data_IF_279868833552
#
_entry.id   IF_279868833552
#
_cell.length_a   1.000
_cell.length_b   1.000
_cell.length_c   1.000
_cell.angle_alpha   90.00
_cell.angle_beta   90.00
_cell.angle_gamma   90.00
#
_symmetry.space_group_name_H-M   'P 1'
#
loop_
_entity.id
_entity.type
_entity.pdbx_description
1 polymer ?
#
# COMPACT_ATOMS: atom_id res chain seq x y z
N UNK A 1 -6.32 -21.49 -4.66
CA UNK A 1 -6.43 -20.04 -5.54
C UNK A 1 -6.12 -18.61 -4.44
N UNK A 2 -7.22 -18.76 -3.63
CA UNK A 2 -6.83 -17.68 -2.10
C UNK A 2 -5.78 -17.47 -2.08
N UNK A 3 -4.94 -18.29 -1.04
CA UNK A 3 -3.74 -18.65 -0.89
C UNK A 3 -2.55 -18.08 -1.80
N UNK A 4 -2.40 -17.95 -3.08
CA UNK A 4 -1.84 -17.25 -3.89
C UNK A 4 -1.55 -15.69 -3.59
N UNK A 5 -2.90 -15.44 -3.56
CA UNK A 5 -3.43 -13.52 -3.43
C UNK A 5 -3.20 -13.31 -1.82
N UNK A 6 -3.38 -14.28 -0.53
CA UNK A 6 -3.08 -14.19 0.67
C UNK A 6 -1.30 -13.88 0.29
N UNK A 7 -0.53 -14.63 0.13
CA UNK A 7 1.08 -14.88 0.33
C UNK A 7 1.63 -13.70 -0.34
N UNK A 8 0.91 -12.89 -1.56
CA UNK A 8 0.98 -11.58 -2.50
C UNK A 8 1.12 -10.73 -1.83
N UNK A 9 -0.08 -10.09 -1.08
CA UNK A 9 -0.75 -9.34 -0.10
C UNK A 9 0.14 -9.41 1.20
N UNK A 10 0.71 -10.10 1.98
CA UNK A 10 1.38 -10.90 2.79
C UNK A 10 3.10 -9.98 2.57
N UNK A 11 3.23 -10.26 1.29
CA UNK A 11 4.83 -9.86 0.51
C UNK A 11 4.52 -8.28 0.58
N UNK A 12 3.54 -7.92 0.17
CA UNK A 12 3.24 -6.35 -0.56
C UNK A 12 2.99 -5.73 1.14
N UNK A 13 2.14 -5.71 2.30
CA UNK A 13 2.24 -5.72 3.01
C UNK A 13 3.79 -5.41 3.97
N UNK A 14 4.37 -6.58 4.09
CA UNK A 14 5.83 -6.53 4.51
C UNK A 14 6.71 -5.63 4.53
N UNK A 15 6.83 -5.42 2.59
CA UNK A 15 7.56 -4.84 2.11
C UNK A 15 7.23 -3.03 2.47
N UNK A 16 5.93 -2.94 2.45
CA UNK A 16 5.75 -1.69 2.95
C UNK A 16 5.78 -0.80 4.18
N UNK A 17 5.72 -2.11 4.92
CA UNK A 17 5.62 -1.99 6.57
C UNK A 17 7.80 -1.62 6.48
N UNK A 18 8.54 -2.50 6.20
CA UNK A 18 10.36 -2.01 5.52
C UNK A 18 10.55 -1.00 5.36
N UNK A 19 9.80 -0.53 3.99
CA UNK A 19 10.33 0.79 3.47
C UNK A 19 9.34 1.60 4.03
N UNK A 20 8.48 1.77 4.62
CA UNK A 20 7.67 2.71 5.45
C UNK A 20 8.58 3.01 6.67
N UNK A 21 8.80 2.23 7.66
CA UNK A 21 9.79 1.97 8.78
C UNK A 21 11.61 2.78 8.33
N UNK A 22 12.06 2.29 6.79
CA UNK A 22 12.96 3.09 6.52
C UNK A 22 13.07 4.33 6.61
N UNK A 23 12.24 4.95 6.12
CA UNK A 23 12.43 6.30 5.31
C UNK A 23 11.34 7.01 6.33
N UNK A 24 10.84 6.91 7.37
CA UNK A 24 10.53 7.29 8.81
C UNK A 24 11.82 7.49 9.61
N UNK A 25 12.86 6.69 9.88
CA UNK A 25 13.74 6.35 10.73
C UNK A 25 15.13 7.40 10.06
N UNK A 26 15.04 7.36 8.83
CA UNK A 26 16.43 7.46 8.44
C UNK A 26 16.79 9.22 7.97
N UNK A 27 17.69 9.36 8.12
CA UNK A 27 17.97 10.94 8.76
C UNK A 27 18.24 11.55 7.33
N UNK A 28 18.48 10.73 5.67
CA UNK A 28 18.62 11.19 4.87
C UNK A 28 18.32 10.11 3.79
N UNK A 29 17.56 10.54 2.62
CA UNK A 29 17.04 9.51 1.85
C UNK A 29 18.15 9.23 0.93
N UNK A 30 18.17 7.76 0.59
CA UNK A 30 19.76 7.22 -0.05
C UNK A 30 19.31 6.67 -1.43
N UNK A 31 20.06 7.49 -2.38
CA UNK A 31 19.96 6.99 -4.18
C UNK A 31 19.44 5.86 -4.37
N UNK A 32 19.25 4.68 -3.63
CA UNK A 32 18.96 2.93 -4.05
C UNK A 32 17.39 3.28 -4.12
N UNK A 33 16.83 4.28 -3.91
CA UNK A 33 14.80 4.41 -3.94
C UNK A 33 14.82 5.67 -4.64
N UNK A 34 14.74 5.87 -6.39
CA UNK A 34 14.75 6.95 -7.03
C UNK A 34 13.57 7.62 -6.73
N UNK A 35 12.42 7.54 -6.35
CA UNK A 35 11.43 8.44 -5.91
C UNK A 35 11.58 9.33 -5.01
N UNK A 36 12.68 8.90 -3.92
CA UNK A 36 13.22 9.90 -3.12
C UNK A 36 14.90 10.42 -3.00
N UNK A 37 15.23 10.31 -4.24
CA UNK A 37 16.98 10.62 -4.38
C UNK A 37 16.70 11.74 -4.41
N UNK A 38 15.74 13.21 -4.60
CA UNK A 38 15.73 14.57 -4.63
C UNK A 38 15.36 15.33 -3.69
N UNK A 39 15.09 14.19 -2.42
CA UNK A 39 14.21 14.72 -1.15
C UNK A 39 15.51 14.97 -0.06
N UNK A 40 15.45 16.35 -0.11
CA UNK A 40 16.76 16.77 0.76
C UNK A 40 15.98 16.93 2.28
N UNK A 41 16.78 17.10 3.25
CA UNK A 41 17.24 17.18 4.51
C UNK A 41 16.19 18.57 4.84
N UNK A 42 15.79 18.49 6.13
CA UNK A 42 15.19 20.17 6.09
C UNK A 42 14.20 20.70 5.62
N UNK A 43 13.91 20.06 4.12
CA UNK A 43 12.66 20.36 3.45
C UNK A 43 11.62 20.21 3.92
N UNK A 44 10.03 20.90 3.88
CA UNK A 44 9.28 20.48 3.86
C UNK A 44 8.26 19.40 3.24
N UNK A 45 9.13 19.05 2.11
CA UNK A 45 8.84 17.84 1.41
C UNK A 45 9.49 16.56 2.08
N UNK A 46 10.75 16.56 2.85
CA UNK A 46 11.16 15.51 4.04
C UNK A 46 10.78 15.35 4.84
N UNK A 47 9.77 16.32 5.41
CA UNK A 47 8.60 16.42 6.66
C UNK A 47 7.78 15.43 6.34
N UNK A 48 7.18 15.92 4.96
CA UNK A 48 5.69 15.13 4.33
C UNK A 48 6.11 13.33 4.02
N UNK A 49 7.11 13.07 3.23
CA UNK A 49 7.53 11.81 3.28
C UNK A 49 7.52 10.90 4.60
N UNK A 50 8.13 11.39 5.58
CA UNK A 50 8.46 10.88 6.69
C UNK A 50 6.60 10.73 7.39
N UNK A 51 6.02 11.57 7.62
CA UNK A 51 4.79 11.73 7.30
C UNK A 51 3.67 10.25 6.83
N UNK A 52 3.84 10.43 6.00
CA UNK A 52 3.41 9.53 4.70
C UNK A 52 4.01 8.38 5.28
N UNK A 53 5.54 8.14 5.39
CA UNK A 53 5.97 6.87 5.59
C UNK A 53 5.34 6.28 7.03
N UNK A 54 5.30 7.26 7.73
CA UNK A 54 4.13 6.38 9.00
C UNK A 54 2.61 5.90 8.49
N UNK A 55 1.78 6.19 7.55
CA UNK A 55 0.63 5.67 6.97
C UNK A 55 1.17 4.54 6.29
N UNK A 56 2.26 4.68 5.71
CA UNK A 56 2.25 3.77 4.75
C UNK A 56 2.68 2.25 5.27
N UNK A 57 3.40 2.09 6.95
CA UNK A 57 3.65 1.24 7.79
C UNK A 57 2.29 0.39 8.56
N UNK A 58 1.35 1.63 8.52
CA UNK A 58 0.16 1.64 9.26
C UNK A 58 -0.91 0.78 7.98
N UNK A 59 -0.76 1.45 6.99
CA UNK A 59 -1.54 0.62 6.14
C UNK A 59 -0.83 -1.15 5.72
N UNK A 60 0.41 -0.95 6.05
CA UNK A 60 1.22 -2.91 5.88
C UNK A 60 0.77 -3.18 7.17
N UNK A 61 0.65 -3.16 8.10
CA UNK A 61 -0.14 -3.56 9.39
C UNK A 61 -1.49 -4.06 9.38
N UNK A 62 -2.29 -2.97 8.52
CA UNK A 62 -3.70 -3.53 8.34
C UNK A 62 -3.55 -4.36 7.22
N UNK A 63 -2.84 -4.53 6.34
CA UNK A 63 -3.13 -5.33 5.26
C UNK A 63 -2.47 -6.87 6.13
N UNK A 64 -1.47 -6.94 6.73
CA UNK A 64 -1.33 -8.38 7.40
C UNK A 64 -2.38 -8.57 8.12
N UNK A 65 -2.88 -7.60 8.79
CA UNK A 65 -3.75 -8.25 10.08
C UNK A 65 -5.13 -8.53 8.94
N UNK A 66 -5.24 -8.32 8.22
CA UNK A 66 -6.95 -8.56 7.60
C UNK A 66 -6.00 -10.11 6.91
N UNK A 67 -5.17 -9.98 6.30
CA UNK A 67 -5.06 -11.51 5.55
C UNK A 67 -5.07 -12.64 6.72
N UNK A 68 -4.47 -12.74 7.65
CA UNK A 68 -4.77 -13.41 8.86
C UNK A 68 -5.90 -13.66 10.20
N UNK A 69 -6.52 -12.51 10.15
CA UNK A 69 -8.33 -12.48 10.83
C UNK A 69 -9.17 -12.84 9.95
N UNK A 70 -9.59 -13.81 9.93
CA UNK A 70 -10.82 -14.34 9.28
C UNK A 70 -11.97 -13.34 9.23
N UNK A 71 -12.26 -12.94 10.65
CA UNK A 71 -13.70 -12.42 10.69
C UNK A 71 -13.75 -10.25 10.60
N UNK A 72 -12.36 -10.27 9.87
CA UNK A 72 -12.59 -8.90 9.93
C UNK A 72 -13.10 -8.58 8.62
N UNK A 73 -14.03 -8.55 7.90
CA UNK A 73 -14.49 -8.34 6.56
C UNK A 73 -14.53 -7.02 6.29
N UNK A 74 -14.75 -5.80 7.28
CA UNK A 74 -15.13 -4.17 7.19
C UNK A 74 -13.07 -3.72 6.97
N UNK A 75 -12.10 -4.35 7.54
CA UNK A 75 -10.68 -3.98 7.36
C UNK A 75 -10.21 -3.69 5.58
N UNK A 76 -10.74 -5.14 5.15
CA UNK A 76 -10.83 -5.28 3.65
C UNK A 76 -11.43 -4.42 2.90
N UNK A 77 -13.05 -3.84 3.33
CA UNK A 77 -13.27 -2.72 2.78
C UNK A 77 -12.38 -1.38 2.86
N UNK A 78 -11.71 -1.17 4.27
CA UNK A 78 -10.77 0.13 4.36
C UNK A 78 -9.73 0.00 3.31
N UNK A 79 -9.12 -1.01 3.62
CA UNK A 79 -7.82 -1.26 2.54
C UNK A 79 -7.97 -1.16 0.84
N UNK A 80 -9.52 -1.65 0.38
CA UNK A 80 -9.66 -1.57 -0.96
C UNK A 80 -9.89 -0.24 -1.00
N UNK A 81 -10.87 0.88 -0.38
CA UNK A 81 -10.73 2.09 -0.37
C UNK A 81 -9.44 3.30 -0.59
N UNK A 82 -8.52 2.87 0.44
CA UNK A 82 -7.19 3.61 0.53
C UNK A 82 -6.46 3.01 -0.91
N UNK A 83 -6.28 2.14 -1.39
CA UNK A 83 -5.58 1.38 -2.46
C UNK A 83 -6.48 2.04 -3.48
N UNK A 84 -7.68 2.02 -3.44
CA UNK A 84 -8.48 2.69 -5.20
C UNK A 84 -8.19 4.71 -5.03
N UNK A 85 -8.00 5.32 -3.90
CA UNK A 85 -7.95 6.54 -3.51
C UNK A 85 -5.88 6.57 -3.79
N UNK A 86 -5.45 5.68 -3.62
CA UNK A 86 -3.89 5.82 -3.77
C UNK A 86 -3.52 5.86 -5.25
N UNK A 87 -4.46 4.79 -5.73
CA UNK A 87 -4.18 4.85 -7.43
C UNK A 87 -4.69 6.05 -8.11
N UNK A 88 -5.79 6.42 -7.98
CA UNK A 88 -6.56 8.09 -8.25
C UNK A 88 -5.20 8.87 -7.90
N UNK A 89 -4.69 9.14 -7.28
CA UNK A 89 -3.62 9.99 -6.58
C UNK A 89 -2.43 9.72 -7.45
N UNK A 90 -2.10 8.36 -8.16
CA UNK A 90 -1.05 8.02 -8.94
C UNK A 90 -1.69 8.60 -10.41
N UNK A 91 -2.90 8.42 -10.89
CA UNK A 91 -2.95 8.76 -11.84
C UNK A 91 -2.91 10.56 -12.04
N UNK A 92 -3.45 11.11 -11.05
CA UNK A 92 -2.92 12.54 -11.11
C UNK A 92 -1.57 13.22 -11.00
N UNK A 93 -0.65 12.10 -9.99
CA UNK A 93 0.50 12.35 -10.49
C UNK A 93 1.16 11.67 -11.90
N UNK A 94 0.66 10.94 -12.73
CA UNK A 94 1.35 10.96 -14.05
C UNK A 94 0.71 11.98 -14.81
N UNK A 95 -1.12 12.85 -14.22
CA UNK A 95 -0.72 13.87 -15.29
C UNK A 95 0.14 15.28 -15.19
N UNK A 96 0.36 15.44 -13.98
CA UNK A 96 1.06 16.52 -13.60
C UNK A 96 2.49 16.25 -13.69
N UNK A 97 3.60 15.44 -13.30
CA UNK A 97 4.76 14.72 -13.21
C UNK A 97 5.10 14.10 -14.74
N UNK A 98 4.30 13.81 -15.17
CA UNK A 98 4.58 12.71 -16.15
C UNK A 98 4.90 11.15 -16.08
N UNK A 99 5.34 10.58 -16.75
CA UNK A 99 5.76 9.40 -16.94
C UNK A 99 7.39 8.85 -16.12
N UNK A 100 7.04 8.54 -15.07
CA UNK A 100 8.35 7.63 -14.84
C UNK A 100 8.80 6.41 -14.52
N UNK A 101 9.23 5.66 -14.50
CA UNK A 101 9.78 4.13 -14.72
C UNK A 101 9.01 3.25 -13.35
N UNK A 102 9.62 4.09 -12.30
CA UNK A 102 9.64 3.37 -11.12
C UNK A 102 8.00 4.05 -10.62
N UNK A 103 6.98 4.92 -11.08
CA UNK A 103 5.83 5.45 -11.05
C UNK A 103 4.88 4.39 -11.75
N UNK A 104 5.14 4.12 -13.06
CA UNK A 104 4.51 2.79 -13.16
C UNK A 104 4.33 1.51 -12.86
N UNK A 105 5.89 1.02 -12.56
CA UNK A 105 5.73 0.07 -11.32
C UNK A 105 4.77 -0.15 -10.63
N UNK A 106 4.82 0.87 -9.80
CA UNK A 106 4.14 0.95 -8.49
C UNK A 106 2.97 1.12 -8.65
N UNK A 107 2.14 1.95 -9.73
CA UNK A 107 0.85 1.70 -10.01
C UNK A 107 0.48 0.52 -10.46
N UNK A 108 1.17 -0.50 -11.48
CA UNK A 108 0.87 -1.87 -11.60
C UNK A 108 0.62 -2.60 -10.81
N UNK A 109 2.07 -2.15 -9.62
CA UNK A 109 1.37 -3.67 -8.17
C UNK A 109 0.37 -2.88 -7.67
N UNK A 110 0.34 -1.58 -7.85
CA UNK A 110 -1.28 -1.25 -6.67
C UNK A 110 -2.19 -1.68 -7.54
N UNK A 111 -2.43 -2.00 -8.59
CA UNK A 111 -3.98 -2.59 -9.88
C UNK A 111 -3.36 -4.12 -9.03
N UNK A 112 -2.73 -4.41 -9.46
CA UNK A 112 -2.82 -5.77 -8.59
C UNK A 112 -3.29 -6.41 -6.97
N UNK A 113 -2.12 -5.35 -6.84
CA UNK A 113 -2.94 -4.77 -4.89
C UNK A 113 -4.37 -5.36 -4.32
N UNK A 114 -5.37 -4.07 -5.46
CA UNK A 114 -6.35 -3.83 -5.65
C UNK A 114 -7.22 -5.31 -5.87
N UNK A 115 -7.06 -5.72 -6.67
CA UNK A 115 -7.30 -7.04 -7.58
C UNK A 115 -7.57 -7.83 -6.26
N UNK A 116 -6.15 -8.40 -5.68
CA UNK A 116 -5.73 -9.42 -5.10
C UNK A 116 -6.69 -9.07 -3.18
N UNK A 117 -6.76 -7.98 -3.40
CA UNK A 117 -7.61 -7.27 -1.95
C UNK A 117 -9.16 -7.52 -2.41
N UNK A 118 -9.78 -7.59 -3.58
CA UNK A 118 -10.94 -7.47 -3.96
C UNK A 118 -11.62 -8.95 -3.41
N UNK A 119 -10.47 -9.90 -4.38
CA UNK A 119 -10.75 -11.59 -4.46
C UNK A 119 -10.97 -12.17 -3.00
N UNK A 120 -10.28 -11.50 -2.19
CA UNK A 120 -10.21 -12.00 -0.99
C UNK A 120 -11.27 -11.78 0.22
N UNK A 121 -11.62 -10.03 -0.34
CA UNK A 121 -12.74 -9.65 0.16
C UNK A 121 -13.59 -10.01 -0.05
N UNK A 122 -14.16 -10.39 -1.09
CA UNK A 122 -15.64 -11.18 -2.17
C UNK A 122 -15.36 -12.67 -1.60
N UNK A 123 -14.48 -13.44 -1.35
CA UNK A 123 -14.38 -14.67 -0.95
C UNK A 123 -14.83 -15.17 1.04
N UNK A 124 -14.23 -13.99 1.55
CA UNK A 124 -14.60 -13.97 3.01
C UNK A 124 -16.00 -13.09 3.35
N UNK A 125 -16.82 -12.23 2.24
CA UNK A 125 -18.10 -12.25 2.48
C UNK A 125 -18.87 -13.05 2.10
N UNK A 126 -18.44 -14.12 1.00
CA UNK A 126 -19.59 -15.02 0.82
C UNK A 126 -19.52 -16.90 1.84
N UNK A 127 -18.44 -16.31 2.81
CA UNK A 127 -18.46 -17.33 3.73
C UNK A 127 -19.08 -16.56 5.13
N UNK A 128 -19.78 -15.42 4.50
CA UNK A 128 -20.89 -15.16 6.14
C UNK A 128 -22.29 -15.99 6.14
N UNK A 129 -22.12 -16.56 7.20
CA UNK A 129 -24.59 -17.21 6.96
C UNK A 129 -24.80 -15.83 7.53
N UNK A 130 -25.51 -15.71 6.22
CA UNK A 130 -27.21 -14.37 6.33
C UNK A 130 -28.56 -14.88 7.11
N UNK A 131 -28.12 -16.49 7.34
CA UNK A 131 -29.26 -16.78 8.21
C UNK A 131 -29.88 -16.68 9.64
N UNK A 132 -29.60 -15.55 9.91
CA UNK A 132 -29.52 -15.18 11.63
C UNK A 132 -31.29 -14.55 12.05
#
# INVERSE_FOLDING_TARGET
MTNIFKAYLFLIGLTSMILGLWAMFSPNFITWYPSFESVERGTSLANFVRTMSGVFVASGYILIRFIFSSSKVQLGTVLIYLCIFMLIGKLCGFFYEGYQQHDLIAFVLGIFTLIGLYIIHKHRKNLLNYDL
#
